data_IF_832626750764
#
_entry.id   IF_832626750764
#
_cell.length_a   1.000
_cell.length_b   1.000
_cell.length_c   1.000
_cell.angle_alpha   90.00
_cell.angle_beta   90.00
_cell.angle_gamma   90.00
#
_symmetry.space_group_name_H-M   'P 1'
#
loop_
_entity.id
_entity.type
_entity.pdbx_description
1 polymer ?
#
# COMPACT_ATOMS: atom_id res chain seq x y z
N UNK A 1 -2.40 4.13 -9.33
CA UNK A 1 -2.15 5.04 -8.45
C UNK A 1 -3.53 5.89 -9.09
N UNK A 2 -4.64 6.38 -8.09
CA UNK A 2 -5.33 7.32 -8.63
C UNK A 2 -5.85 8.23 -9.17
N UNK A 3 -6.40 8.93 -9.16
CA UNK A 3 -6.51 10.03 -9.97
C UNK A 3 -6.96 11.30 -8.49
N UNK A 4 -6.42 12.67 -8.56
CA UNK A 4 -6.92 13.50 -7.80
C UNK A 4 -7.86 13.98 -7.78
N UNK A 5 -8.87 14.21 -9.16
CA UNK A 5 -9.57 15.16 -9.66
C UNK A 5 -10.25 14.65 -10.89
N UNK A 6 -9.92 14.09 -11.87
CA UNK A 6 -10.65 13.51 -13.25
C UNK A 6 -10.66 12.08 -13.28
N UNK A 7 -11.80 11.36 -13.85
CA UNK A 7 -12.98 11.49 -13.72
C UNK A 7 -13.69 11.71 -12.25
N UNK A 8 -13.20 11.50 -11.19
CA UNK A 8 -13.74 11.51 -9.80
C UNK A 8 -12.57 11.71 -8.97
N UNK A 9 -12.26 12.21 -8.01
CA UNK A 9 -11.13 11.88 -6.79
C UNK A 9 -11.19 10.14 -6.47
N UNK A 10 -9.85 9.59 -6.69
CA UNK A 10 -9.49 8.88 -5.66
C UNK A 10 -9.98 7.35 -7.13
N UNK A 11 -10.67 8.17 -8.77
CA UNK A 11 -10.66 7.17 -9.63
C UNK A 11 -9.49 6.11 -9.42
N UNK A 12 -9.80 5.06 -9.76
CA UNK A 12 -9.05 3.75 -10.39
C UNK A 12 -9.87 2.70 -10.89
N UNK A 13 -8.93 1.86 -12.22
CA UNK A 13 -9.47 0.90 -12.56
C UNK A 13 -8.84 -1.21 -12.46
N UNK A 14 -7.82 -0.52 -11.64
CA UNK A 14 -7.40 -1.99 -11.41
C UNK A 14 -6.33 -1.63 -10.18
N UNK A 15 -6.05 -3.26 -9.26
CA UNK A 15 -4.89 -3.74 -8.43
C UNK A 15 -3.56 -3.53 -8.90
N UNK A 16 -3.01 -3.09 -9.86
CA UNK A 16 -1.48 -2.91 -10.41
C UNK A 16 -0.66 -2.38 -9.36
N UNK A 17 0.40 -2.98 -9.22
CA UNK A 17 1.48 -2.03 -8.34
C UNK A 17 1.07 -1.91 -7.18
N UNK A 18 1.25 -0.59 -6.57
CA UNK A 18 1.48 -0.20 -5.41
C UNK A 18 -0.33 -0.86 -4.46
N UNK A 19 -0.96 -0.17 -5.33
CA UNK A 19 -2.74 -0.35 -4.97
C UNK A 19 -3.17 -1.81 -4.39
N UNK A 20 -2.50 -2.99 -4.96
CA UNK A 20 -3.18 -4.09 -4.75
C UNK A 20 -2.15 -4.48 -3.52
N UNK A 21 -0.44 -4.47 -3.30
CA UNK A 21 0.09 -4.04 -1.83
C UNK A 21 -0.89 -3.24 -0.83
N UNK A 22 -1.15 -2.31 -0.63
CA UNK A 22 -2.21 -1.37 0.05
C UNK A 22 -3.38 -2.22 0.70
N UNK A 23 -4.20 -2.51 -0.38
CA UNK A 23 -5.33 -3.45 -0.01
C UNK A 23 -5.01 -4.32 0.45
N UNK A 24 -3.86 -5.39 0.15
CA UNK A 24 -3.50 -6.80 1.42
C UNK A 24 -3.30 -6.62 2.39
N UNK A 25 -2.43 -5.14 2.51
CA UNK A 25 -2.11 -4.99 3.76
C UNK A 25 -3.73 -4.09 4.80
N UNK A 26 -4.29 -3.64 4.07
CA UNK A 26 -5.74 -3.06 4.87
C UNK A 26 -6.62 -3.89 4.83
N UNK A 27 -6.53 -5.32 4.32
CA UNK A 27 -7.65 -6.70 4.20
C UNK A 27 -7.04 -7.58 5.54
N UNK A 28 -5.43 -6.81 5.97
CA UNK A 28 -4.79 -7.28 7.03
C UNK A 28 -3.95 -8.68 6.65
N UNK A 29 -4.10 -9.37 5.09
CA UNK A 29 -3.29 -10.42 4.74
C UNK A 29 -2.23 -10.27 4.52
N UNK A 30 -1.28 -9.52 4.18
CA UNK A 30 0.11 -8.79 4.33
C UNK A 30 0.23 -8.23 5.47
N UNK A 31 1.58 -8.79 6.37
CA UNK A 31 1.95 -8.36 7.63
C UNK A 31 3.48 -7.76 7.11
N UNK A 32 4.11 -7.88 6.24
CA UNK A 32 5.80 -7.56 6.18
C UNK A 32 6.27 -6.88 4.54
N UNK A 33 6.92 -5.81 4.67
CA UNK A 33 7.51 -5.66 3.01
C UNK A 33 9.12 -5.26 3.10
N UNK A 34 9.68 -6.06 2.24
CA UNK A 34 11.33 -6.08 2.32
C UNK A 34 11.57 -4.26 1.74
N UNK A 35 11.62 -3.60 2.44
CA UNK A 35 11.81 -2.19 1.98
C UNK A 35 12.75 -1.46 2.92
N UNK A 36 13.02 0.17 2.27
CA UNK A 36 14.00 1.08 3.61
C UNK A 36 13.29 1.90 3.84
N UNK A 37 13.26 2.47 4.71
CA UNK A 37 11.99 3.46 5.10
C UNK A 37 12.39 4.74 4.63
N UNK A 38 13.64 5.21 4.29
CA UNK A 38 14.51 6.69 3.86
C UNK A 38 13.97 6.84 1.91
N UNK A 39 13.40 5.57 1.87
CA UNK A 39 13.22 5.80 0.18
C UNK A 39 12.09 6.66 -0.06
N UNK A 40 12.54 7.90 -0.74
CA UNK A 40 11.60 8.44 -1.36
C UNK A 40 10.40 7.66 -2.47
N UNK A 41 9.03 7.54 -2.60
CA UNK A 41 8.12 7.21 -2.68
C UNK A 41 7.50 8.01 -4.37
N UNK A 42 7.87 7.80 -5.26
CA UNK A 42 7.44 8.55 -6.46
C UNK A 42 5.82 8.17 -6.82
N UNK A 43 4.80 8.87 -7.13
CA UNK A 43 3.94 9.00 -7.32
C UNK A 43 3.13 9.50 -7.91
N UNK A 44 2.61 9.50 -9.04
CA UNK A 44 1.77 10.81 -10.04
C UNK A 44 0.41 9.93 -10.04
N UNK A 45 -0.91 11.06 -9.59
CA UNK A 45 -1.77 10.74 -9.75
C UNK A 45 -2.54 10.20 -11.91
N UNK A 46 -3.68 9.32 -11.90
CA UNK A 46 -3.43 8.96 -13.10
C UNK A 46 -4.18 10.13 -14.54
N UNK A 47 -4.52 11.24 -13.60
CA UNK A 47 -5.36 12.17 -14.50
C UNK A 47 -4.29 13.12 -14.53
N UNK A 48 -3.25 13.44 -14.08
CA UNK A 48 -2.00 14.28 -14.17
C UNK A 48 -1.42 13.60 -15.49
N UNK A 49 -1.10 12.50 -15.37
CA UNK A 49 -0.45 11.57 -16.38
C UNK A 49 -1.11 11.83 -18.14
N UNK A 50 -2.48 11.31 -17.71
CA UNK A 50 -3.42 12.15 -19.04
C UNK A 50 -3.54 13.63 -19.51
N UNK A 51 -3.50 14.26 -17.98
CA UNK A 51 -3.23 16.02 -19.13
C UNK A 51 -1.88 15.79 -19.50
N UNK A 52 -0.34 15.11 -19.14
CA UNK A 52 0.88 15.46 -19.56
C UNK A 52 0.70 14.99 -20.74
N UNK A 53 0.50 13.52 -21.28
CA UNK A 53 0.39 13.08 -22.22
C UNK A 53 -0.32 14.05 -23.66
N UNK A 54 -1.28 14.27 -22.84
CA UNK A 54 -2.21 15.51 -23.72
C UNK A 54 -1.06 16.85 -24.49
N UNK A 55 -0.83 17.50 -23.38
CA UNK A 55 -0.14 18.74 -23.23
C UNK A 55 1.72 18.14 -24.25
N UNK A 56 1.78 17.33 -23.75
CA UNK A 56 3.26 16.35 -24.71
C UNK A 56 3.07 16.82 -26.03
N UNK A 57 2.06 16.14 -26.39
CA UNK A 57 1.18 15.28 -27.82
C UNK A 57 1.04 17.00 -28.61
N UNK A 58 0.58 17.87 -28.05
CA UNK A 58 0.20 19.34 -28.66
C UNK A 58 1.29 19.76 -28.59
N UNK A 59 2.34 20.14 -27.65
CA UNK A 59 3.73 21.02 -28.05
C UNK A 59 4.17 19.86 -28.79
N UNK A 60 4.34 18.66 -29.08
CA UNK A 60 5.30 18.12 -30.25
C UNK A 60 4.48 18.39 -31.84
N UNK A 61 3.20 18.41 -31.99
CA UNK A 61 2.66 18.80 -32.42
C UNK A 61 2.34 20.26 -33.43
N UNK A 62 2.64 21.13 -32.56
CA UNK A 62 2.73 22.66 -32.63
C UNK A 62 4.25 22.78 -32.76
N UNK A 63 5.08 22.75 -32.47
CA UNK A 63 6.30 23.07 -32.50
C UNK A 63 7.38 22.72 -34.04
N UNK A 64 7.64 23.56 -34.58
CA UNK A 64 8.18 23.19 -35.75
C UNK A 64 9.36 22.76 -35.43
N UNK A 65 9.70 21.53 -36.02
CA UNK A 65 10.65 20.50 -35.92
C UNK A 65 11.70 20.46 -36.83
N UNK A 66 12.92 20.63 -36.54
CA UNK A 66 14.09 20.60 -37.73
C UNK A 66 14.55 19.34 -37.52
N UNK A 67 15.53 18.74 -38.92
CA UNK A 67 15.93 17.41 -38.86
C UNK A 67 16.92 17.49 -38.49
N UNK A 68 17.73 18.10 -37.21
CA UNK A 68 18.62 18.10 -35.99
C UNK A 68 18.46 18.14 -35.01
N UNK A 69 17.06 18.34 -34.28
CA UNK A 69 16.14 18.53 -33.24
C UNK A 69 16.02 16.78 -32.42
N UNK A 70 16.62 17.28 -31.08
CA UNK A 70 16.93 15.64 -30.38
C UNK A 70 15.17 15.66 -29.92
N UNK A 71 15.07 14.50 -29.79
CA UNK A 71 13.68 14.12 -29.63
C UNK A 71 13.13 13.86 -27.74
N UNK A 72 12.91 15.63 -27.66
CA UNK A 72 12.32 15.66 -26.06
C UNK A 72 11.48 14.56 -25.33
N UNK A 73 11.66 13.91 -24.27
CA UNK A 73 11.83 13.18 -23.02
C UNK A 73 11.45 14.04 -22.65
N UNK A 74 9.39 13.18 -21.69
CA UNK A 74 8.86 13.99 -21.07
C UNK A 74 8.59 12.78 -19.67
N UNK A 75 9.29 13.01 -18.81
CA UNK A 75 9.06 11.67 -17.53
C UNK A 75 7.67 12.30 -16.98
N UNK A 76 7.11 11.55 -16.94
CA UNK A 76 5.82 11.95 -16.02
C UNK A 76 5.47 11.26 -14.61
N UNK A 77 6.96 12.15 -13.55
CA UNK A 77 6.81 11.29 -12.33
C UNK A 77 6.47 12.42 -11.27
N UNK A 78 6.37 12.66 -9.97
CA UNK A 78 6.59 13.48 -8.85
C UNK A 78 8.08 13.92 -8.85
N UNK A 79 8.60 13.10 -8.98
CA UNK A 79 10.63 13.78 -9.22
C UNK A 79 10.33 14.16 -7.15
N UNK A 80 10.78 15.57 -7.40
CA UNK A 80 11.23 16.53 -5.50
C UNK A 80 9.97 17.14 -5.81
N UNK A 81 8.60 17.30 -6.67
CA UNK A 81 7.39 18.34 -6.40
C UNK A 81 6.86 18.16 -5.00
N UNK A 82 6.84 16.78 -4.47
CA UNK A 82 6.05 16.30 -3.29
C UNK A 82 6.70 14.70 -2.75
N UNK A 83 7.95 15.00 -1.74
CA UNK A 83 8.44 14.03 -1.77
C UNK A 83 7.58 13.21 -0.75
N UNK A 84 7.29 12.23 -0.52
CA UNK A 84 6.89 11.22 0.69
C UNK A 84 8.17 9.83 1.08
N UNK A 85 8.28 9.76 2.41
CA UNK A 85 9.63 9.02 2.78
C UNK A 85 8.72 7.72 2.73
N UNK A 86 9.11 6.19 2.67
CA UNK A 86 8.50 5.10 2.63
C UNK A 86 7.82 4.66 4.06
N UNK A 87 8.55 5.37 5.45
CA UNK A 87 8.06 5.31 6.35
C UNK A 87 6.59 5.59 6.88
N UNK A 88 7.04 6.97 6.11
CA UNK A 88 5.68 8.38 6.54
C UNK A 88 4.67 7.50 5.44
N UNK A 89 4.63 6.97 4.31
CA UNK A 89 3.26 6.66 3.83
C UNK A 89 3.05 5.23 4.50
N UNK A 90 3.85 4.57 4.92
CA UNK A 90 3.11 3.52 6.01
C UNK A 90 2.31 4.21 7.03
N UNK A 91 2.86 4.86 7.76
CA UNK A 91 2.45 5.72 8.87
C UNK A 91 1.29 6.48 8.92
N UNK A 92 0.96 6.74 7.95
CA UNK A 92 -0.31 8.03 7.01
C UNK A 92 -1.04 6.75 6.59
N UNK A 93 -0.75 5.52 5.95
CA UNK A 93 -1.57 4.47 5.64
C UNK A 93 -2.23 3.86 7.17
N UNK A 94 -1.67 3.81 8.08
CA UNK A 94 -2.41 3.24 9.42
C UNK A 94 -3.27 4.15 9.71
N UNK A 95 -2.68 4.94 9.84
CA UNK A 95 -4.22 6.18 10.20
C UNK A 95 -5.02 6.05 9.48
N UNK A 96 -4.79 6.57 7.82
CA UNK A 96 -5.97 6.41 7.07
C UNK A 96 -6.76 5.13 7.08
N UNK A 97 -6.31 3.60 7.16
CA UNK A 97 -7.02 2.70 7.70
C UNK A 97 -7.69 2.47 8.74
N UNK A 98 -7.84 3.05 9.41
CA UNK A 98 -8.24 3.45 10.63
C UNK A 98 -9.69 4.13 10.43
N UNK A 99 -9.68 5.21 9.50
CA UNK A 99 -10.90 6.11 9.57
C UNK A 99 -11.87 5.70 8.18
N UNK A 100 -10.82 5.06 7.46
CA UNK A 100 -11.71 4.57 5.87
C UNK A 100 -10.95 2.88 5.99
N UNK A 101 -11.41 1.88 6.87
CA UNK A 101 -11.13 0.49 6.91
C UNK A 101 -11.76 -0.22 5.34
N UNK A 102 -10.95 -0.98 4.98
CA UNK A 102 -11.71 -2.07 3.89
C UNK A 102 -12.66 -3.08 5.04
N UNK A 103 -13.60 -3.91 3.74
CA UNK A 103 -14.89 -4.37 4.59
C UNK A 103 -14.45 -5.87 4.47
N UNK A 104 -14.61 -6.60 5.37
CA UNK A 104 -14.34 -8.08 5.53
C UNK A 104 -12.89 -8.60 5.29
N UNK A 105 -11.76 -7.35 6.44
CA UNK A 105 -10.82 -7.38 6.84
C UNK A 105 -10.52 -8.95 7.96
N UNK A 106 -9.55 -9.87 7.27
CA UNK A 106 -9.31 -10.90 7.92
C UNK A 106 -8.64 -11.04 9.03
N UNK A 107 -7.84 -9.90 9.36
CA UNK A 107 -6.62 -9.57 10.42
C UNK A 107 -7.03 -8.25 10.77
N UNK A 108 -6.49 -7.50 11.82
CA UNK A 108 -6.13 -5.89 12.08
C UNK A 108 -5.15 -5.58 11.13
N UNK A 109 -5.35 -4.40 10.91
CA UNK A 109 -4.31 -3.49 9.69
C UNK A 109 -3.12 -3.29 10.36
N UNK A 110 -1.90 -4.14 9.74
CA UNK A 110 -0.97 -3.87 10.48
C UNK A 110 0.53 -4.17 9.88
N UNK A 111 1.64 -4.80 10.02
CA UNK A 111 2.41 -4.86 9.40
C UNK A 111 3.84 -3.89 9.49
N UNK A 112 4.97 -4.10 9.15
CA UNK A 112 5.78 -3.71 9.12
C UNK A 112 6.95 -3.89 7.99
N UNK A 113 7.96 -2.55 7.71
CA UNK A 113 9.06 -2.69 6.67
C UNK A 113 10.10 -2.98 7.47
N UNK A 114 10.88 -4.06 6.61
CA UNK A 114 12.01 -4.30 7.13
C UNK A 114 13.19 -4.67 5.86
N UNK A 115 14.13 -3.91 6.34
CA UNK A 115 15.65 -4.09 5.67
C UNK A 115 16.13 -4.97 5.72
N UNK A 116 16.01 -6.29 6.34
CA UNK A 116 16.42 -7.18 6.74
C UNK A 116 15.53 -8.16 5.67
N UNK A 117 15.74 -9.00 4.69
CA UNK A 117 15.17 -9.76 3.73
C UNK A 117 15.16 -11.26 4.06
N UNK A 118 16.19 -11.75 5.22
CA UNK A 118 15.88 -12.90 6.10
C UNK A 118 14.46 -12.84 7.01
N UNK A 119 14.66 -11.49 7.83
CA UNK A 119 13.48 -11.59 8.33
C UNK A 119 12.05 -11.35 7.64
N UNK A 120 12.20 -10.90 6.88
CA UNK A 120 10.68 -10.76 5.89
C UNK A 120 10.34 -12.01 5.46
N UNK A 121 11.38 -13.16 5.01
CA UNK A 121 11.04 -14.08 4.28
C UNK A 121 10.11 -15.06 5.84
N UNK A 122 10.96 -14.64 7.31
CA UNK A 122 10.78 -15.70 7.80
C UNK A 122 9.18 -15.22 8.74
N UNK A 123 8.98 -13.78 8.42
CA UNK A 123 7.55 -13.20 8.77
C UNK A 123 6.42 -13.57 7.58
N UNK A 124 7.00 -13.87 5.76
CA UNK A 124 6.25 -14.88 5.11
C UNK A 124 5.49 -15.58 5.12
N UNK A 125 6.57 -16.62 6.13
CA UNK A 125 6.52 -17.80 6.40
C UNK A 125 4.92 -17.77 7.39
N UNK A 126 5.91 -17.74 8.57
CA UNK A 126 4.98 -17.43 9.65
C UNK A 126 3.57 -16.95 9.71
N UNK A 127 3.47 -15.38 8.83
CA UNK A 127 2.54 -14.95 9.39
C UNK A 127 1.44 -14.41 8.48
N UNK A 128 1.82 -14.95 6.98
CA UNK A 128 1.35 -15.33 5.99
C UNK A 128 0.92 -16.20 5.58
N UNK A 129 1.58 -17.31 5.03
CA UNK A 129 1.71 -18.54 4.43
C UNK A 129 1.07 -19.18 5.35
N UNK A 130 1.53 -19.85 6.57
CA UNK A 130 1.22 -20.66 7.89
C UNK A 130 -0.45 -20.24 7.98
N UNK A 131 -0.97 -18.66 8.25
CA UNK A 131 -2.33 -18.65 8.69
C UNK A 131 -3.35 -19.03 7.14
N UNK A 132 -2.70 -19.17 6.06
CA UNK A 132 -3.86 -18.82 4.71
C UNK A 132 -3.87 -20.80 4.67
N UNK A 133 -2.91 -21.57 5.41
CA UNK A 133 -3.04 -22.97 4.80
C UNK A 133 -3.64 -23.52 5.93
N UNK A 134 -4.16 -22.85 7.38
CA UNK A 134 -4.76 -23.10 8.37
C UNK A 134 -5.98 -22.70 8.10
N UNK A 135 -6.36 -21.24 7.27
CA UNK A 135 -7.91 -20.78 6.90
C UNK A 135 -8.16 -21.84 5.72
N UNK A 136 -7.67 -22.30 4.62
CA UNK A 136 -7.32 -23.36 3.43
C UNK A 136 -8.18 -24.34 3.92
N UNK A 137 -7.46 -25.15 4.90
CA UNK A 137 -7.68 -26.51 5.67
C UNK A 137 -9.25 -26.51 6.10
N UNK A 138 -9.31 -24.97 6.80
CA UNK A 138 -10.65 -24.86 7.59
C UNK A 138 -12.02 -24.97 6.78
N UNK A 139 -11.61 -23.83 5.58
CA UNK A 139 -12.30 -24.02 4.35
C UNK A 139 -12.94 -25.16 4.25
N UNK A 140 -11.60 -26.10 3.72
CA UNK A 140 -11.58 -27.28 3.34
C UNK A 140 -12.56 -28.04 3.99
N UNK A 141 -12.47 -28.38 4.76
CA UNK A 141 -13.66 -29.49 6.08
C UNK A 141 -14.47 -29.25 6.41
N UNK A 142 -15.10 -27.65 6.23
CA UNK A 142 -16.34 -27.11 6.57
C UNK A 142 -17.10 -27.23 4.96
N UNK A 143 -16.51 -27.72 3.72
CA UNK A 143 -16.84 -27.57 2.62
C UNK A 143 -17.04 -26.69 1.74
N UNK A 144 -16.18 -25.78 1.86
CA UNK A 144 -16.57 -24.40 1.08
C UNK A 144 -14.73 -24.32 0.35
N UNK A 145 -14.48 -23.39 -0.55
CA UNK A 145 -13.53 -23.43 -1.46
C UNK A 145 -12.44 -22.85 -0.85
N UNK A 146 -11.74 -23.18 -1.15
CA UNK A 146 -10.16 -22.49 -0.52
C UNK A 146 -9.52 -21.69 -1.73
N UNK A 147 -9.30 -20.58 -0.41
CA UNK A 147 -8.92 -19.79 -1.83
C UNK A 147 -7.79 -18.39 -1.31
N UNK A 148 -7.27 -18.91 0.05
CA UNK A 148 -6.09 -17.89 0.95
C UNK A 148 -4.88 -17.81 0.14
N UNK A 149 -4.43 -19.31 0.43
CA UNK A 149 -3.11 -19.51 -0.50
C UNK A 149 -2.97 -19.53 -1.59
N UNK A 150 -4.00 -19.31 -2.34
CA UNK A 150 -3.90 -18.95 -3.97
C UNK A 150 -4.06 -17.01 -3.90
N UNK A 151 -4.18 -16.40 -2.59
CA UNK A 151 -4.09 -14.96 -2.94
C UNK A 151 -2.81 -14.58 -2.40
N UNK A 152 -2.20 -16.04 -1.15
CA UNK A 152 -1.00 -15.38 -0.81
C UNK A 152 0.37 -15.35 -1.85
N UNK A 153 0.10 -16.72 -2.78
CA UNK A 153 0.90 -17.15 -3.72
C UNK A 153 0.80 -15.55 -5.07
N UNK A 154 -0.50 -14.67 -5.58
CA UNK A 154 -0.40 -13.98 -6.16
C UNK A 154 0.30 -12.35 -5.51
N UNK A 155 -0.13 -12.42 -4.56
CA UNK A 155 0.45 -11.17 -3.72
C UNK A 155 2.74 -11.89 -3.44
N UNK A 156 2.83 -12.88 -3.42
CA UNK A 156 3.77 -13.11 -3.03
C UNK A 156 4.91 -12.69 -4.63
N UNK A 157 4.26 -13.57 -5.70
CA UNK A 157 4.41 -12.79 -6.51
C UNK A 157 5.08 -11.34 -7.38
N UNK A 158 3.29 -10.79 -6.64
CA UNK A 158 3.68 -9.41 -7.29
C UNK A 158 4.55 -8.43 -6.25
N UNK A 159 4.65 -8.76 -4.94
CA UNK A 159 6.10 -8.86 -3.90
C UNK A 159 7.30 -8.91 -4.68
N UNK A 160 7.62 -9.54 -5.36
CA UNK A 160 9.31 -9.93 -6.05
C UNK A 160 9.20 -9.55 -7.53
N UNK A 161 8.25 -9.20 -8.17
CA UNK A 161 8.03 -8.43 -9.34
C UNK A 161 8.38 -6.72 -8.74
N UNK A 162 8.31 -6.03 -7.57
CA UNK A 162 8.34 -4.73 -7.18
C UNK A 162 9.30 -5.04 -6.25
N UNK A 163 10.24 -5.85 -5.65
CA UNK A 163 11.47 -5.87 -4.64
C UNK A 163 12.58 -4.93 -5.13
N UNK A 164 12.74 -5.11 -6.71
CA UNK A 164 13.85 -4.23 -6.94
C UNK A 164 13.45 -2.44 -6.84
N UNK A 165 12.49 -2.08 -7.27
CA UNK A 165 12.10 -1.02 -7.57
C UNK A 165 11.84 -0.40 -5.97
N UNK A 166 10.79 -1.60 -4.86
CA UNK A 166 10.90 -1.26 -3.55
C UNK A 166 12.14 -0.87 -2.63
N UNK A 167 13.45 -1.77 -2.84
CA UNK A 167 14.25 -1.65 -2.61
C UNK A 167 15.23 -0.77 -2.52
N UNK A 168 15.34 -0.08 -3.60
CA UNK A 168 16.23 1.07 -4.00
C UNK A 168 15.57 2.64 -4.11
N UNK A 169 16.46 3.58 -4.45
CA UNK A 169 16.04 4.91 -4.55
C UNK A 169 16.43 5.14 -6.08
N UNK A 170 15.34 5.81 -6.47
CA UNK A 170 15.03 6.12 -7.63
C UNK A 170 15.10 7.43 -8.01
N UNK A 171 15.84 8.07 -8.46
CA UNK A 171 15.83 9.50 -9.20
C UNK A 171 15.39 9.53 -10.27
N UNK A 172 14.21 10.77 -10.68
CA UNK A 172 13.56 11.18 -12.06
C UNK A 172 14.07 12.33 -12.53
N UNK A 173 14.53 12.74 -13.48
CA UNK A 173 14.56 14.23 -13.91
C UNK A 173 13.16 14.14 -14.39
N UNK A 174 12.63 15.54 -13.97
CA UNK A 174 11.30 16.00 -14.43
C UNK A 174 11.38 17.25 -15.21
N UNK A 175 12.41 18.02 -15.51
CA UNK A 175 12.37 19.01 -15.78
C UNK A 175 11.24 19.61 -17.06
N UNK A 176 11.64 18.84 -18.04
CA UNK A 176 10.83 18.97 -19.38
C UNK A 176 9.35 18.56 -18.86
N UNK A 177 8.83 18.04 -18.06
CA UNK A 177 7.11 17.14 -17.67
C UNK A 177 6.79 18.86 -16.87
N UNK A 178 7.56 19.65 -16.26
CA UNK A 178 7.29 20.81 -14.90
C UNK A 178 6.92 21.81 -16.01
N UNK A 179 8.01 21.84 -17.15
CA UNK A 179 8.22 23.44 -18.02
C UNK A 179 6.70 22.95 -18.95
N UNK A 180 6.43 22.15 -18.87
CA UNK A 180 4.63 22.28 -19.84
C UNK A 180 3.95 23.47 -19.08
N UNK A 181 3.96 22.71 -17.88
CA UNK A 181 2.87 24.22 -17.26
C UNK A 181 2.98 25.51 -18.02
N UNK A 182 4.32 25.90 -17.96
CA UNK A 182 4.67 27.04 -18.06
C UNK A 182 4.12 27.42 -19.54
N UNK A 183 4.35 26.51 -20.38
CA UNK A 183 3.74 26.87 -21.95
C UNK A 183 2.39 26.64 -22.32
N UNK A 184 1.43 26.23 -21.07
CA UNK A 184 0.30 25.92 -21.84
C UNK A 184 -0.57 27.36 -21.80
N UNK A 185 -1.49 27.48 -22.61
CA UNK A 185 -2.57 28.41 -23.05
C UNK A 185 -3.19 29.13 -22.16
N UNK A 186 -3.30 30.13 -21.45
CA UNK A 186 -4.26 30.64 -20.55
C UNK A 186 -5.60 29.68 -20.58
N UNK A 187 -6.50 29.61 -22.07
CA UNK A 187 -7.61 29.03 -22.40
C UNK A 187 -7.23 27.66 -21.69
N UNK A 188 -6.48 26.60 -21.38
CA UNK A 188 -5.99 25.29 -21.20
C UNK A 188 -6.06 25.45 -19.98
N UNK A 189 -5.05 26.52 -19.25
CA UNK A 189 -5.19 26.17 -18.08
C UNK A 189 -6.03 25.48 -16.79
N UNK A 190 -7.33 25.96 -16.51
CA UNK A 190 -8.23 24.90 -16.12
C UNK A 190 -8.52 23.79 -16.54
N UNK A 191 -7.81 23.17 -17.34
CA UNK A 191 -8.23 21.60 -17.52
C UNK A 191 -6.90 21.04 -17.96
N UNK A 192 -5.47 21.67 -18.07
CA UNK A 192 -4.12 21.06 -18.20
C UNK A 192 -3.43 21.03 -17.56
N UNK A 193 -3.57 22.14 -16.21
CA UNK A 193 -2.56 22.59 -15.50
C UNK A 193 -2.90 21.79 -14.18
N UNK A 194 -1.98 21.31 -13.19
CA UNK A 194 -1.70 20.56 -12.78
C UNK A 194 -0.80 21.07 -11.32
N UNK A 195 -1.11 20.94 -9.81
CA UNK A 195 0.04 21.36 -8.95
C UNK A 195 0.22 20.31 -8.10
N UNK A 196 1.22 19.91 -7.55
CA UNK A 196 1.44 18.74 -6.83
C UNK A 196 2.46 19.08 -5.37
N UNK A 197 2.75 20.45 -5.78
CA UNK A 197 4.30 20.68 -4.40
C UNK A 197 2.80 21.54 -3.36
N UNK A 198 2.01 21.53 -3.78
CA UNK A 198 0.82 21.75 -2.60
C UNK A 198 -0.41 21.08 -2.48
N UNK A 199 -0.29 19.82 -3.11
CA UNK A 199 -1.39 18.75 -2.91
C UNK A 199 -1.27 18.09 -1.31
N UNK A 200 -1.97 17.80 -0.19
CA UNK A 200 -1.94 17.71 0.33
C UNK A 200 -2.35 15.45 0.61
N UNK A 201 -1.22 15.41 0.82
CA UNK A 201 -0.84 13.87 0.84
C UNK A 201 -2.04 13.49 1.96
N UNK A 202 -2.15 13.42 3.01
CA UNK A 202 -3.28 12.74 3.65
C UNK A 202 -4.67 12.66 2.92
N UNK A 203 -5.06 13.72 2.71
CA UNK A 203 -5.82 13.87 1.54
C UNK A 203 -6.47 13.24 0.42
N UNK A 204 -5.53 13.26 -0.22
CA UNK A 204 -5.25 12.50 -1.43
C UNK A 204 -5.35 11.02 -0.97
N UNK A 205 -4.60 10.44 -0.30
CA UNK A 205 -4.27 8.76 -0.03
C UNK A 205 -5.95 8.14 1.05
N UNK A 206 -6.60 9.47 1.31
CA UNK A 206 -7.62 8.91 2.01
C UNK A 206 -8.57 9.02 0.88
N UNK A 207 -8.75 10.14 -0.42
CA UNK A 207 -9.80 9.87 -1.19
C UNK A 207 -9.21 8.40 -1.90
N UNK A 208 -8.00 8.33 -1.92
CA UNK A 208 -7.19 7.01 -3.27
C UNK A 208 -8.07 5.39 -1.82
N UNK A 209 -7.70 5.49 -1.04
CA UNK A 209 -8.72 4.78 0.30
C UNK A 209 -10.22 4.72 0.04
N UNK A 210 -11.02 5.90 -0.08
CA UNK A 210 -12.56 5.79 -0.71
C UNK A 210 -12.49 5.12 -2.08
N UNK A 211 -11.83 5.65 -3.28
CA UNK A 211 -11.50 5.05 -4.45
C UNK A 211 -11.33 3.40 -4.99
N UNK A 212 -10.68 2.81 -3.92
CA UNK A 212 -10.01 1.55 -3.48
C UNK A 212 -11.10 0.45 -3.32
N UNK A 213 -12.52 1.37 -1.64
CA UNK A 213 -12.83 1.00 -1.88
C UNK A 213 -14.49 0.63 -2.98
N UNK A 214 -14.65 1.83 -3.18
CA UNK A 214 -15.94 1.84 -4.18
C UNK A 214 -15.86 1.58 -5.64
N UNK A 215 -14.23 1.66 -6.23
CA UNK A 215 -14.16 1.01 -7.57
C UNK A 215 -13.51 -0.18 -7.70
N UNK A 216 -12.39 -0.47 -6.79
CA UNK A 216 -12.15 -2.25 -6.66
C UNK A 216 -13.07 -3.10 -6.22
N UNK A 217 -12.79 -2.73 -4.88
CA UNK A 217 -13.67 -3.80 -4.17
C UNK A 217 -15.38 -3.89 -4.37
N UNK A 218 -15.85 -2.69 -4.75
CA UNK A 218 -17.12 -2.56 -4.68
C UNK A 218 -17.87 -2.11 -3.53
N UNK A 219 -17.15 -1.77 -2.50
CA UNK A 219 -17.55 -1.53 -1.45
C UNK A 219 -18.80 -0.50 -1.27
N UNK A 220 -19.59 -0.38 -0.47
CA UNK A 220 -20.44 1.06 -0.25
C UNK A 220 -19.86 1.81 1.20
N UNK A 221 -20.50 3.56 1.05
CA UNK A 221 -19.73 4.00 1.45
C UNK A 221 -20.70 3.91 3.16
N UNK A 222 -21.51 3.75 3.31
CA UNK A 222 -22.67 3.35 4.37
C UNK A 222 -22.00 2.43 4.83
N UNK A 223 -21.07 1.35 4.42
CA UNK A 223 -21.00 -0.24 5.44
C UNK A 223 -19.94 0.50 6.19
N UNK A 224 -18.98 1.88 6.10
CA UNK A 224 -17.91 2.39 6.75
C UNK A 224 -17.94 2.32 8.34
N UNK A 225 -19.37 2.38 8.70
CA UNK A 225 -19.29 2.45 10.23
C UNK A 225 -19.29 0.91 10.59
N UNK A 226 -19.65 0.01 9.69
CA UNK A 226 -19.73 -1.42 10.43
C UNK A 226 -17.94 -1.96 10.11
N UNK A 227 -17.40 -1.66 8.80
CA UNK A 227 -16.23 -1.85 8.84
C UNK A 227 -15.30 -1.61 9.98
N UNK A 228 -15.76 0.21 10.87
CA UNK A 228 -14.56 0.64 11.81
C UNK A 228 -15.08 -0.74 12.90
N UNK A 229 -16.11 -0.77 13.00
CA UNK A 229 -16.91 -1.83 13.84
C UNK A 229 -15.76 -3.22 13.80
N UNK A 230 -15.68 -4.13 13.02
CA UNK A 230 -15.26 -4.83 12.18
C UNK A 230 -13.43 -4.55 12.65
N UNK A 231 -12.99 -3.56 12.64
CA UNK A 231 -11.47 -2.96 12.69
C UNK A 231 -11.26 -3.09 13.98
N UNK A 232 -11.82 -2.71 14.60
CA UNK A 232 -11.97 -2.30 16.32
C UNK A 232 -12.12 -3.93 16.92
N UNK A 233 -13.34 -4.96 16.58
CA UNK A 233 -13.08 -6.52 16.89
C UNK A 233 -11.61 -6.91 16.40
N UNK A 234 -11.50 -7.13 15.58
CA UNK A 234 -9.90 -7.98 14.82
C UNK A 234 -9.02 -7.07 15.77
N UNK A 235 -8.60 -5.74 16.34
CA UNK A 235 -7.27 -5.08 16.63
C UNK A 235 -7.86 -5.65 18.22
N UNK A 236 -8.85 -5.87 18.65
CA UNK A 236 -8.81 -6.31 20.13
C UNK A 236 -8.59 -8.09 19.92
N UNK A 237 -9.25 -8.79 19.14
CA UNK A 237 -8.50 -10.20 18.82
C UNK A 237 -7.12 -9.91 18.63
N UNK A 238 -6.35 -9.42 18.00
CA UNK A 238 -4.78 -9.33 18.04
C UNK A 238 -4.31 -9.00 18.75
N UNK A 239 -4.64 -7.78 19.90
CA UNK A 239 -4.08 -7.55 20.91
C UNK A 239 -4.19 -8.76 22.25
N UNK A 240 -5.69 -9.36 22.07
CA UNK A 240 -5.97 -10.34 23.13
C UNK A 240 -4.43 -11.64 22.57
N UNK A 241 -4.50 -12.15 21.15
CA UNK A 241 -3.77 -13.35 20.95
C UNK A 241 -2.50 -12.89 21.18
N UNK A 242 -1.88 -11.58 21.03
CA UNK A 242 -0.70 -11.25 21.74
C UNK A 242 -0.47 -11.59 23.08
N UNK A 243 -1.46 -10.96 24.35
CA UNK A 243 -1.27 -11.15 25.36
C UNK A 243 -1.34 -12.67 25.50
N UNK A 244 -2.00 -13.26 25.19
CA UNK A 244 -2.00 -14.58 25.51
C UNK A 244 -0.83 -15.85 25.28
N UNK A 245 -0.45 -15.00 23.47
CA UNK A 245 1.53 -15.69 23.25
C UNK A 245 2.40 -15.31 24.27
N UNK A 246 2.07 -13.88 24.80
CA UNK A 246 3.44 -13.77 25.72
C UNK A 246 3.54 -14.60 27.10
N UNK A 247 2.12 -14.14 27.51
CA UNK A 247 1.85 -15.13 28.34
C UNK A 247 2.04 -16.46 29.11
N UNK A 248 1.91 -17.28 27.69
CA UNK A 248 2.23 -18.74 27.35
C UNK A 248 3.71 -19.26 27.37
N UNK A 249 4.36 -18.03 26.56
CA UNK A 249 6.22 -18.10 26.42
C UNK A 249 6.39 -17.47 27.31
N UNK A 250 5.67 -16.96 28.55
CA UNK A 250 6.49 -16.49 29.97
C UNK A 250 6.52 -17.56 30.65
N UNK A 251 5.18 -18.72 31.08
CA UNK A 251 4.80 -19.85 31.76
C UNK A 251 5.97 -20.56 31.18
N UNK A 252 5.85 -20.71 29.62
CA UNK A 252 6.51 -22.33 29.29
C UNK A 252 8.11 -21.42 30.02
N UNK A 253 9.06 -20.68 29.47
CA UNK A 253 10.09 -20.06 30.16
C UNK A 253 10.09 -20.42 31.80
N UNK A 254 9.58 -19.82 32.64
CA UNK A 254 9.40 -20.34 33.88
C UNK A 254 9.28 -21.44 34.36
N UNK A 255 8.52 -22.34 33.74
CA UNK A 255 8.17 -23.42 33.86
C UNK A 255 9.96 -24.27 33.75
N UNK A 256 10.48 -23.95 32.47
CA UNK A 256 11.99 -24.82 32.32
C UNK A 256 12.94 -23.85 33.35
N UNK A 257 12.80 -22.61 33.66
CA UNK A 257 13.53 -22.48 35.14
C UNK A 257 13.55 -22.73 36.15
N UNK A 258 12.46 -23.40 36.61
CA UNK A 258 11.95 -24.18 38.10
C UNK A 258 12.38 -25.02 37.26
N UNK A 259 12.15 -25.89 36.60
CA UNK A 259 12.64 -27.49 36.45
C UNK A 259 14.18 -27.57 36.18
N UNK A 260 15.44 -26.42 35.38
CA UNK A 260 16.17 -26.35 35.52
C UNK A 260 17.13 -26.52 37.33
N UNK A 261 16.69 -25.45 37.62
CA UNK A 261 16.84 -25.41 38.86
C UNK A 261 16.39 -26.08 40.09
N UNK A 262 16.10 -26.79 40.27
CA UNK A 262 15.60 -28.02 41.03
C UNK A 262 14.64 -27.49 41.86
N UNK A 263 13.66 -26.43 41.77
CA UNK A 263 12.99 -25.83 42.62
C UNK A 263 11.91 -26.62 42.91
N UNK A 264 11.70 -27.25 44.24
CA UNK A 264 10.33 -27.89 44.46
C UNK A 264 8.78 -26.25 44.42
N UNK A 265 8.53 -26.32 42.97
CA UNK A 265 7.10 -25.74 43.56
C UNK A 265 6.15 -26.40 44.19
N UNK A 266 5.54 -26.01 45.46
CA UNK A 266 4.78 -26.83 46.13
C UNK A 266 3.43 -25.75 45.04
N UNK A 267 3.39 -25.22 44.50
CA UNK A 267 2.58 -24.74 43.56
C UNK A 267 2.27 -25.53 42.46
N UNK A 268 1.30 -26.81 42.07
CA UNK A 268 0.30 -27.11 41.47
C UNK A 268 -0.25 -28.32 42.24
#
# INVERSE_FOLDING_TARGET
ISSVEEPSPGWIENFNGPVGIFVACGKGIMRTIHTKPDIICDFIPVDICAKNIIAGAWIRGTKPIEPTDDIEIYNCCSGNLNNMLMGDLVEMSKHVSKEVPLDGMLWHTGGTITTNPVYHYIKVLVQHLLPAFLVDTLLWLIGKKPMLVKVQRRIYIANLALSYYLTQQWTFDNTNFVQLRSVLKQADMKQFYYDLETTDLVEYFTKCCLGGRRFLLKEKDEDIPKARAHCKRMMILDQAMQVLFHAVFLWWVCKKIVQLFGIQSNLF
#
